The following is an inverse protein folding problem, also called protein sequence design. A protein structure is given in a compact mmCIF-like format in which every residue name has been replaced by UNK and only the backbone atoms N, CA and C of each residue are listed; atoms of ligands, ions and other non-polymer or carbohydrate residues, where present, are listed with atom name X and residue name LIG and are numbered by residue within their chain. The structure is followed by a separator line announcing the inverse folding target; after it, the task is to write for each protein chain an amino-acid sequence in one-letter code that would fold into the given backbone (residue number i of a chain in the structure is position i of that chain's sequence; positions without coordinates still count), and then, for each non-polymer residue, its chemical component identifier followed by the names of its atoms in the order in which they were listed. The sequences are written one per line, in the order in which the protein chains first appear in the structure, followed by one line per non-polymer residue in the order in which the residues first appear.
data_IF_958584354303
#
_entry.id   IF_958584354303
#
_cell.length_a   1.000
_cell.length_b   1.000
_cell.length_c   1.000
_cell.angle_alpha   90.00
_cell.angle_beta   90.00
_cell.angle_gamma   90.00
#
_symmetry.space_group_name_H-M   'P 1'
#
loop_
_entity.id
_entity.type
_entity.pdbx_description
1 polymer ?
#
# COMPACT_ATOMS: atom_id res chain seq x y z
N UNK A 1 11.28 9.95 -9.89
CA UNK A 1 12.29 8.55 -10.28
C UNK A 1 13.11 7.98 -8.92
N UNK A 2 12.65 7.01 -8.93
CA UNK A 2 12.53 6.19 -7.54
C UNK A 2 14.14 5.26 -7.89
N UNK A 3 15.34 5.31 -7.85
CA UNK A 3 16.58 4.62 -7.96
C UNK A 3 16.23 3.33 -7.07
N UNK A 4 15.83 1.91 -7.76
CA UNK A 4 16.27 1.13 -7.84
C UNK A 4 17.35 0.34 -7.66
N UNK A 5 18.04 0.59 -6.99
CA UNK A 5 19.24 -0.94 -6.99
C UNK A 5 18.97 -2.49 -7.44
N UNK A 6 18.54 -2.76 -8.18
CA UNK A 6 18.23 -3.60 -8.94
C UNK A 6 16.36 -4.28 -9.66
N UNK A 7 16.40 -5.75 -10.39
CA UNK A 7 15.34 -6.06 -10.68
C UNK A 7 14.22 -6.30 -9.94
N UNK A 8 13.24 -5.44 -9.83
CA UNK A 8 11.81 -5.92 -8.82
C UNK A 8 11.77 -7.16 -8.89
N UNK A 9 11.37 -7.55 -8.03
CA UNK A 9 10.74 -9.17 -7.72
C UNK A 9 9.26 -9.08 -7.33
N UNK A 10 8.78 -7.92 -6.51
CA UNK A 10 7.18 -8.06 -6.51
C UNK A 10 6.79 -6.39 -5.59
N UNK A 11 5.90 -6.31 -6.15
CA UNK A 11 5.54 -4.78 -6.41
C UNK A 11 4.23 -4.66 -5.87
N UNK A 12 3.63 -4.14 -4.47
CA UNK A 12 2.00 -3.57 -4.31
C UNK A 12 2.54 -1.63 -4.31
N UNK A 13 1.30 -1.19 -4.95
CA UNK A 13 1.01 0.25 -5.28
C UNK A 13 0.59 1.32 -3.90
N UNK A 14 -0.07 -0.15 -3.49
CA UNK A 14 -1.05 0.75 -1.81
C UNK A 14 -2.31 1.21 -2.26
N UNK A 15 -2.56 1.67 -3.49
CA UNK A 15 -3.82 2.26 -4.32
C UNK A 15 -3.76 2.71 -5.54
N UNK A 16 -4.58 2.47 -5.96
CA UNK A 16 -5.41 2.44 -7.17
C UNK A 16 -5.47 4.05 -7.74
N UNK A 17 -5.16 4.68 -8.82
CA UNK A 17 -5.73 6.07 -9.45
C UNK A 17 -7.42 6.32 -9.73
N UNK A 18 -7.87 4.96 -9.67
CA UNK A 18 -9.14 5.18 -10.40
C UNK A 18 -10.32 6.13 -9.22
N UNK A 19 -9.77 5.63 -7.93
CA UNK A 19 -11.21 6.81 -7.09
C UNK A 19 -11.14 8.14 -7.85
N UNK A 20 -10.05 8.76 -8.24
CA UNK A 20 -10.42 10.10 -9.06
C UNK A 20 -11.87 10.15 -9.59
N UNK A 21 -11.69 9.01 -10.57
CA UNK A 21 -13.29 9.12 -11.27
C UNK A 21 -13.98 9.27 -10.33
N UNK A 22 -14.58 9.77 -8.76
CA UNK A 22 -15.74 9.45 -8.09
C UNK A 22 -15.96 10.95 -8.36
N UNK A 23 -15.50 11.94 -8.40
CA UNK A 23 -15.66 13.42 -8.41
C UNK A 23 -16.24 13.73 -9.70
N UNK A 24 -15.52 13.39 -10.82
CA UNK A 24 -16.40 13.93 -12.31
C UNK A 24 -17.91 13.00 -12.07
N UNK A 25 -17.81 11.84 -11.96
CA UNK A 25 -18.91 10.66 -11.96
C UNK A 25 -20.26 11.54 -11.09
N UNK A 26 -19.86 11.86 -9.84
CA UNK A 26 -20.64 12.64 -9.43
C UNK A 26 -21.05 13.79 -9.73
N UNK A 27 -20.43 14.67 -10.20
CA UNK A 27 -20.93 16.24 -10.71
C UNK A 27 -21.59 15.61 -11.86
N UNK A 28 -21.37 14.68 -12.48
CA UNK A 28 -22.41 14.48 -14.12
C UNK A 28 -23.81 13.63 -13.44
N UNK A 29 -23.53 12.87 -12.68
CA UNK A 29 -25.01 12.73 -11.48
C UNK A 29 -25.65 13.51 -11.27
N UNK A 30 -25.03 14.20 -10.38
CA UNK A 30 -25.89 15.85 -9.89
C UNK A 30 -26.36 16.64 -10.79
N UNK A 31 -25.29 17.03 -11.71
CA UNK A 31 -26.11 17.52 -13.39
C UNK A 31 -26.79 17.18 -13.68
N UNK A 32 -26.69 15.85 -13.81
CA UNK A 32 -28.41 14.96 -14.52
C UNK A 32 -29.45 14.43 -13.67
N UNK A 33 -29.48 15.15 -12.67
CA UNK A 33 -30.79 14.78 -11.63
C UNK A 33 -31.20 16.22 -11.65
N UNK A 34 -30.68 17.16 -11.51
CA UNK A 34 -30.92 18.86 -12.17
C UNK A 34 -32.07 19.02 -13.39
N UNK A 35 -30.83 18.98 -14.19
CA UNK A 35 -31.37 18.79 -15.88
C UNK A 35 -33.44 17.97 -15.45
N UNK A 36 -33.08 16.83 -15.10
CA UNK A 36 -34.40 16.02 -14.79
C UNK A 36 -35.20 16.37 -14.06
N UNK A 37 -34.89 17.61 -12.97
CA UNK A 37 -35.81 18.25 -11.96
C UNK A 37 -36.10 19.69 -12.04
N UNK A 38 -35.23 20.76 -12.83
CA UNK A 38 -35.44 21.71 -12.92
C UNK A 38 -34.14 23.01 -12.95
N UNK A 39 -33.94 23.71 -11.67
CA UNK A 39 -32.91 24.48 -12.05
C UNK A 39 -31.29 23.82 -11.64
N UNK A 40 -30.35 24.16 -12.59
CA UNK A 40 -28.96 23.93 -12.40
C UNK A 40 -28.21 24.38 -11.75
N UNK A 41 -27.06 24.02 -10.40
CA UNK A 41 -26.81 24.32 -9.77
C UNK A 41 -25.55 24.04 -10.09
N UNK A 42 -24.87 23.88 -11.11
CA UNK A 42 -23.28 23.59 -11.49
C UNK A 42 -22.40 24.44 -10.80
N UNK A 43 -22.55 25.83 -9.85
CA UNK A 43 -21.53 25.91 -9.06
C UNK A 43 -21.74 24.89 -7.95
N UNK A 44 -22.97 24.71 -7.30
CA UNK A 44 -22.47 23.57 -6.11
C UNK A 44 -21.60 21.93 -6.52
N UNK A 45 -22.28 21.86 -7.87
CA UNK A 45 -22.03 20.28 -7.91
C UNK A 45 -20.01 20.30 -8.40
N UNK A 46 -19.89 21.26 -9.48
CA UNK A 46 -18.27 21.85 -9.24
C UNK A 46 -17.40 22.15 -7.98
N UNK A 47 -18.07 22.86 -7.12
CA UNK A 47 -17.41 22.87 -5.57
C UNK A 47 -17.25 21.77 -5.09
N UNK A 48 -18.84 20.91 -4.87
CA UNK A 48 -18.56 19.43 -4.34
C UNK A 48 -17.93 18.34 -5.04
N UNK A 49 -17.87 18.46 -5.97
CA UNK A 49 -16.77 17.38 -7.26
C UNK A 49 -15.29 17.58 -6.61
N UNK A 50 -15.12 19.18 -6.69
CA UNK A 50 -13.72 19.29 -6.26
C UNK A 50 -12.87 18.99 -4.69
N UNK A 51 -14.18 19.17 -3.86
CA UNK A 51 -14.13 18.78 -2.50
C UNK A 51 -13.55 17.09 -2.50
N UNK A 52 -14.47 16.85 -3.38
CA UNK A 52 -14.26 15.17 -3.34
C UNK A 52 -13.17 14.35 -3.95
N UNK A 53 -12.43 15.45 -4.94
CA UNK A 53 -11.40 15.06 -5.87
C UNK A 53 -10.05 15.49 -4.81
N UNK A 54 -10.11 16.48 -4.34
CA UNK A 54 -9.34 16.46 -3.38
C UNK A 54 -8.94 15.78 -2.31
N UNK A 55 -9.83 15.07 -1.42
CA UNK A 55 -10.14 14.01 -0.58
C UNK A 55 -9.66 12.41 -1.25
N UNK A 56 -9.92 12.58 -2.31
CA UNK A 56 -9.37 11.40 -2.94
C UNK A 56 -8.04 11.51 -3.70
N UNK A 57 -7.81 12.41 -3.73
CA UNK A 57 -6.11 12.91 -3.77
C UNK A 57 -5.39 12.17 -2.72
N UNK A 58 -5.66 13.03 -1.69
CA UNK A 58 -5.21 13.06 -0.10
C UNK A 58 -5.11 11.64 0.38
N UNK A 59 -6.31 10.76 0.27
CA UNK A 59 -6.64 9.39 0.48
C UNK A 59 -5.82 8.22 -0.95
N UNK A 60 -5.55 8.82 -1.75
CA UNK A 60 -4.39 7.71 -2.60
C UNK A 60 -3.25 8.19 -2.44
N UNK A 61 -2.55 8.87 -1.82
CA UNK A 61 -1.32 9.81 -2.07
C UNK A 61 -1.07 8.80 -0.86
N UNK A 62 -1.89 9.17 0.55
CA UNK A 62 -0.96 8.62 1.89
C UNK A 62 -1.25 6.95 2.09
N UNK A 63 -2.66 5.91 1.14
CA UNK A 63 -2.35 4.87 0.64
C UNK A 63 -0.94 4.57 -0.17
N UNK A 64 -0.97 5.26 -0.79
CA UNK A 64 0.38 4.97 -1.38
C UNK A 64 2.27 5.38 -0.91
N UNK A 65 1.97 6.42 0.22
CA UNK A 65 3.47 6.03 1.04
C UNK A 65 2.79 5.22 1.80
N UNK A 66 2.00 4.77 2.99
CA UNK A 66 2.25 4.25 3.78
C UNK A 66 1.92 2.51 3.70
N UNK A 67 1.19 2.15 2.27
CA UNK A 67 1.04 1.01 2.18
C UNK A 67 1.29 0.49 0.86
N UNK A 68 2.60 0.86 0.68
CA UNK A 68 3.49 0.34 -0.48
C UNK A 68 4.25 -0.61 -0.08
N UNK A 69 4.75 -1.37 -0.67
CA UNK A 69 5.41 -3.15 -0.47
C UNK A 69 6.39 -3.02 -2.27
N UNK A 70 7.41 -2.64 -1.82
CA UNK A 70 8.57 -2.98 -2.97
C UNK A 70 9.72 -4.12 -2.49
N UNK A 71 9.95 -5.44 -2.78
CA UNK A 71 10.82 -5.98 -3.05
C UNK A 71 11.92 -5.88 -4.45
N UNK A 72 13.23 -5.91 -3.99
CA UNK A 72 14.48 -5.65 -4.72
C UNK A 72 15.32 -7.23 -4.40
N UNK A 73 15.94 -7.35 -4.96
CA UNK A 73 17.06 -8.37 -4.59
C UNK A 73 17.46 -7.94 -3.10
N UNK A 74 17.61 -6.47 -3.39
CA UNK A 74 18.61 -5.94 -1.86
C UNK A 74 18.14 -5.46 -1.45
N UNK A 75 16.79 -5.04 -1.00
CA UNK A 75 15.94 -4.29 -0.26
C UNK A 75 14.49 -4.80 -0.33
N UNK A 76 13.59 -4.74 1.11
CA UNK A 76 12.62 -4.99 0.82
C UNK A 76 11.70 -3.44 1.38
N UNK A 77 11.36 -2.79 1.04
CA UNK A 77 10.40 -1.43 1.71
C UNK A 77 9.32 -1.81 1.85
N UNK A 78 8.98 -1.44 2.95
CA UNK A 78 6.91 -1.31 3.56
C UNK A 78 6.97 -0.05 3.69
N UNK A 79 6.00 0.22 2.74
CA UNK A 79 5.72 1.32 3.49
C UNK A 79 6.57 2.79 3.55
N UNK A 80 6.62 3.13 5.04
CA UNK A 80 8.04 4.14 4.60
C UNK A 80 9.66 3.80 5.34
N UNK A 81 9.67 2.46 5.64
CA UNK A 81 10.70 1.74 5.85
C UNK A 81 11.00 0.93 5.47
N UNK A 82 12.60 0.66 5.37
CA UNK A 82 13.59 -0.27 4.13
C UNK A 82 13.99 -0.85 5.00
N UNK A 83 14.34 -2.41 5.00
CA UNK A 83 14.88 -3.41 5.19
C UNK A 83 16.05 -4.05 4.12
N UNK A 84 16.95 -4.56 4.73
CA UNK A 84 18.14 -5.18 3.54
C UNK A 84 17.89 -6.77 3.57
N UNK A 85 17.75 -7.12 2.62
CA UNK A 85 16.98 -8.06 2.26
C UNK A 85 18.31 -9.36 3.09
N UNK A 86 19.58 -8.76 3.13
CA UNK A 86 20.71 -9.67 3.56
C UNK A 86 20.72 -9.80 5.62
N UNK A 87 20.08 -8.77 5.55
CA UNK A 87 19.71 -8.91 6.77
C UNK A 87 18.69 -9.94 7.51
N UNK A 88 18.19 -10.26 6.67
CA UNK A 88 16.55 -11.27 6.81
C UNK A 88 17.01 -12.70 6.86
N UNK A 89 17.32 -13.09 7.66
CA UNK A 89 17.81 -14.73 8.01
C UNK A 89 16.81 -16.12 7.62
N UNK A 90 15.68 -15.74 7.79
CA UNK A 90 14.37 -16.70 7.60
C UNK A 90 13.41 -16.52 7.63
N UNK A 91 12.31 -16.92 6.43
CA UNK A 91 10.79 -16.24 6.17
C UNK A 91 9.56 -17.81 6.29
N UNK A 92 10.37 -18.95 6.03
CA UNK A 92 9.44 -19.88 5.90
C UNK A 92 8.79 -20.66 7.55
N UNK A 93 9.44 -20.51 8.14
CA UNK A 93 9.23 -21.60 9.38
C UNK A 93 9.46 -20.38 10.79
N UNK A 94 9.37 -19.09 10.64
CA UNK A 94 9.07 -17.89 11.44
C UNK A 94 7.93 -17.64 12.38
N UNK A 95 7.83 -18.12 13.31
CA UNK A 95 7.10 -18.22 14.84
C UNK A 95 6.46 -16.39 14.76
N UNK A 96 5.04 -15.96 14.77
CA UNK A 96 5.12 -14.68 15.27
C UNK A 96 4.91 -14.50 16.73
N UNK A 97 6.25 -14.01 17.43
CA UNK A 97 6.41 -13.86 18.71
C UNK A 97 4.92 -12.56 18.76
N UNK A 98 4.16 -12.88 20.39
CA UNK A 98 3.46 -11.74 20.65
C UNK A 98 3.83 -9.90 21.06
N UNK A 99 3.11 -9.03 19.91
CA UNK A 99 3.90 -7.92 19.68
C UNK A 99 5.36 -7.86 18.48
N UNK A 100 5.30 -8.66 17.71
CA UNK A 100 6.62 -8.18 16.63
C UNK A 100 6.10 -7.35 16.47
N UNK A 101 7.37 -6.40 15.69
CA UNK A 101 7.14 -5.05 15.43
C UNK A 101 7.15 -5.40 13.65
N UNK A 102 5.70 -4.27 13.35
CA UNK A 102 5.72 -3.94 12.31
C UNK A 102 5.88 -3.15 11.48
N UNK A 103 6.84 -3.64 10.53
CA UNK A 103 7.62 -3.02 9.38
C UNK A 103 6.58 -1.86 8.76
N UNK A 104 7.58 -1.04 8.70
CA UNK A 104 6.60 0.41 7.88
C UNK A 104 6.60 1.31 9.25
N UNK A 105 6.20 1.14 10.47
CA UNK A 105 6.20 1.77 11.82
C UNK A 105 4.98 1.82 12.41
N UNK A 106 3.86 0.87 11.90
CA UNK A 106 1.88 0.61 12.04
C UNK A 106 2.84 0.03 13.66
N UNK A 107 1.61 0.10 14.31
CA UNK A 107 1.26 -1.05 15.45
C UNK A 107 0.38 -1.88 15.22
N UNK A 108 0.10 -2.23 13.84
CA UNK A 108 -0.71 -3.53 13.64
C UNK A 108 -0.60 -4.06 11.99
N UNK A 109 -0.55 -4.86 11.61
CA UNK A 109 -0.91 -5.21 10.43
C UNK A 109 -1.80 -4.38 9.97
N UNK A 110 -1.64 -3.66 8.52
CA UNK A 110 -2.86 -2.88 7.92
C UNK A 110 -3.91 -4.02 7.33
N UNK A 111 -5.14 -3.10 7.73
CA UNK A 111 -6.26 -3.72 7.29
C UNK A 111 -6.40 -4.73 5.96
N UNK A 112 -6.54 -5.89 5.79
CA UNK A 112 -6.73 -6.51 4.13
C UNK A 112 -5.34 -6.90 4.14
N UNK A 113 -4.54 -6.74 4.82
CA UNK A 113 -2.92 -7.22 4.45
C UNK A 113 -2.82 -8.15 5.37
N UNK A 114 -1.79 -9.30 4.92
CA UNK A 114 -1.34 -10.25 5.57
C UNK A 114 0.04 -10.13 6.08
N UNK A 115 0.23 -10.45 7.35
CA UNK A 115 1.78 -10.41 7.98
C UNK A 115 2.47 -11.45 7.87
N UNK A 116 3.89 -11.32 7.23
CA UNK A 116 5.01 -12.09 6.78
C UNK A 116 5.87 -12.16 8.03
N UNK A 117 5.94 -13.00 8.88
CA UNK A 117 7.00 -12.65 9.84
C UNK A 117 8.29 -13.08 9.29
N UNK A 118 9.19 -12.20 10.01
CA UNK A 118 10.66 -12.27 8.89
C UNK A 118 11.93 -12.34 10.68
N UNK A 119 12.67 -13.38 10.08
CA UNK A 119 13.48 -13.61 11.10
C UNK A 119 14.66 -12.56 10.83
N UNK A 120 15.49 -11.78 11.34
CA UNK A 120 16.78 -11.16 11.32
C UNK A 120 18.00 -11.54 11.81
N UNK A 121 18.95 -11.32 11.12
CA UNK A 121 20.80 -11.66 10.94
C UNK A 121 20.36 -11.36 13.17
N UNK A 122 20.42 -10.60 13.59
CA UNK A 122 20.56 -10.38 14.80
C UNK A 122 19.38 -11.42 15.72
N UNK A 123 18.97 -12.39 15.01
CA UNK A 123 17.86 -13.26 15.95
C UNK A 123 16.35 -12.88 16.19
N UNK A 124 16.23 -10.80 15.79
CA UNK A 124 15.07 -10.73 16.05
C UNK A 124 13.80 -10.65 14.81
N UNK A 125 12.54 -10.95 15.74
CA UNK A 125 11.64 -11.15 14.48
C UNK A 125 10.83 -10.18 14.40
N UNK A 126 10.60 -9.74 12.98
CA UNK A 126 9.82 -8.91 12.40
C UNK A 126 8.77 -9.03 11.54
N UNK A 127 7.53 -8.56 11.28
CA UNK A 127 6.22 -8.82 11.00
C UNK A 127 6.44 -7.77 9.54
N UNK A 128 6.46 -8.04 8.51
CA UNK A 128 6.47 -8.09 7.16
C UNK A 128 5.05 -7.64 6.65
N UNK A 129 4.61 -7.34 5.56
CA UNK A 129 3.25 -7.16 5.23
C UNK A 129 3.06 -7.24 3.85
N UNK A 130 2.14 -7.73 2.94
CA UNK A 130 1.49 -7.57 1.91
C UNK A 130 0.28 -7.92 1.68
N UNK A 131 -0.64 -7.37 0.61
CA UNK A 131 -1.92 -7.49 0.60
C UNK A 131 -1.95 -8.91 0.33
N UNK A 132 -0.95 -9.31 -0.71
CA UNK A 132 -0.53 -11.15 -1.35
C UNK A 132 0.48 -11.27 -0.46
N UNK A 133 0.67 -11.97 0.73
CA UNK A 133 1.64 -12.27 1.64
C UNK A 133 2.23 -13.82 1.27
N UNK A 134 1.36 -14.67 0.55
CA UNK A 134 1.88 -15.53 0.26
C UNK A 134 3.24 -15.30 -1.17
N UNK A 135 2.68 -14.33 -2.34
CA UNK A 135 3.57 -14.01 -3.12
C UNK A 135 4.77 -13.36 -2.76
N UNK A 136 4.30 -12.46 -1.43
CA UNK A 136 5.90 -12.03 -1.15
C UNK A 136 6.49 -13.22 -0.24
N UNK A 137 6.33 -13.68 0.64
CA UNK A 137 6.90 -15.05 0.77
C UNK A 137 7.65 -16.10 0.15
N UNK A 138 6.99 -16.22 -0.97
CA UNK A 138 7.50 -16.71 -1.82
C UNK A 138 9.01 -16.13 -2.45
N UNK A 139 8.54 -14.89 -2.88
CA UNK A 139 9.86 -14.15 -3.55
C UNK A 139 10.81 -13.98 -2.56
N UNK A 140 10.60 -13.68 -1.47
CA UNK A 140 11.57 -13.72 -0.23
C UNK A 140 12.58 -15.06 -0.12
N UNK A 141 11.73 -15.81 -0.26
CA UNK A 141 11.97 -17.37 -0.06
C UNK A 141 13.48 -17.54 -1.30
N UNK A 142 13.48 -17.26 -2.22
CA UNK A 142 13.76 -17.32 -3.34
C UNK A 142 15.23 -16.88 -3.36
N UNK A 143 15.07 -15.74 -2.08
CA UNK A 143 16.66 -14.58 -2.44
C UNK A 143 17.32 -14.99 -0.83
N UNK A 144 16.56 -15.71 0.51
CA UNK A 144 17.11 -15.82 1.55
C UNK A 144 16.95 -17.63 1.92
N UNK A 145 16.49 -17.79 1.15
CA UNK A 145 16.60 -19.80 1.52
C UNK A 145 16.42 -20.16 0.14
N UNK A 146 17.77 -20.20 -0.90
CA UNK A 146 17.99 -20.76 -2.25
C UNK A 146 17.78 -22.28 -2.00
#
# INVERSE_FOLDING_TARGET
MIEHDGPVLYAERGASWWPLLWAPAFVLIGLGLDIATGPVHLAGWLLSGLGLLVVSVVWIHARRRFLAVLLTRTTLRQGRETLEVRRIAEVSEVGTPVGARVLGGALAVPRKYHGVPLKLDDGSVVLGWARDGESLQAALREIVEP
#
